data_IF_017016788956
#
_entry.id   IF_017016788956
#
_cell.length_a   1.000
_cell.length_b   1.000
_cell.length_c   1.000
_cell.angle_alpha   90.00
_cell.angle_beta   90.00
_cell.angle_gamma   90.00
#
_symmetry.space_group_name_H-M   'P 1'
#
loop_
_entity.id
_entity.type
_entity.pdbx_description
1 polymer ?
#
# COMPACT_ATOMS: atom_id res chain seq x y z
N UNK A 1 8.00 15.25 -3.24
CA UNK A 1 7.96 14.04 -2.86
C UNK A 1 9.16 13.03 -3.46
N UNK A 2 9.27 12.91 -5.21
CA UNK A 2 10.26 11.73 -5.30
C UNK A 2 11.41 11.91 -4.62
N UNK A 3 12.31 12.88 -4.18
CA UNK A 3 13.46 13.08 -3.61
C UNK A 3 13.27 12.74 -2.00
N UNK A 4 11.82 12.88 -1.40
CA UNK A 4 11.72 11.93 -0.05
C UNK A 4 11.48 10.80 -0.13
N UNK A 5 10.91 10.02 -0.80
CA UNK A 5 11.41 8.49 -1.23
C UNK A 5 12.34 7.95 -1.29
N UNK A 6 13.19 8.79 -2.05
CA UNK A 6 14.62 8.24 -2.66
C UNK A 6 15.55 8.18 -1.34
N UNK A 7 15.38 9.11 -0.59
CA UNK A 7 16.32 9.59 0.99
C UNK A 7 15.59 8.18 1.83
N UNK A 8 14.23 8.19 1.76
CA UNK A 8 13.68 7.20 2.60
C UNK A 8 14.50 5.75 2.17
N UNK A 9 14.26 4.93 0.92
CA UNK A 9 15.55 4.13 0.28
C UNK A 9 16.49 3.80 0.41
N UNK A 10 17.11 4.88 0.54
CA UNK A 10 18.67 5.57 0.95
C UNK A 10 19.15 4.96 1.86
N UNK A 11 18.33 5.61 2.95
CA UNK A 11 18.06 5.37 4.22
C UNK A 11 18.33 3.81 5.01
N UNK A 12 17.51 3.03 3.97
CA UNK A 12 17.13 1.35 4.47
C UNK A 12 18.88 0.37 4.13
N UNK A 13 19.91 1.23 3.24
CA UNK A 13 20.71 0.60 2.54
C UNK A 13 21.82 0.00 3.44
N UNK A 14 21.72 -1.37 3.07
CA UNK A 14 22.31 -2.35 4.43
C UNK A 14 23.90 -1.74 4.21
N UNK A 15 24.54 -1.35 2.68
CA UNK A 15 25.99 -0.50 3.39
C UNK A 15 25.88 0.54 3.77
N UNK A 16 25.26 1.09 4.49
CA UNK A 16 25.56 2.27 5.60
C UNK A 16 26.32 1.32 6.65
N UNK A 17 26.11 0.15 7.25
CA UNK A 17 26.00 -0.55 8.25
C UNK A 17 27.25 -1.38 7.95
N UNK A 18 27.45 -1.72 6.59
CA UNK A 18 28.59 -2.92 6.14
C UNK A 18 28.86 -2.75 4.88
N UNK A 19 30.13 -1.89 4.20
CA UNK A 19 30.52 -1.61 3.14
C UNK A 19 30.82 -2.59 2.38
N UNK A 20 30.79 -3.75 2.19
CA UNK A 20 31.02 -4.63 1.99
C UNK A 20 29.29 -4.89 1.22
N UNK A 21 28.11 -4.47 1.71
CA UNK A 21 27.23 -5.14 2.29
C UNK A 21 26.60 -4.33 0.08
N UNK A 22 24.84 -4.95 -0.19
CA UNK A 22 24.57 -3.85 -1.19
C UNK A 22 24.30 -2.67 -0.74
N UNK A 23 24.10 -1.91 -1.88
CA UNK A 23 23.66 -0.44 -1.84
C UNK A 23 21.68 -0.22 -1.53
N UNK A 24 21.34 -1.20 -2.04
CA UNK A 24 19.95 -0.97 -1.73
C UNK A 24 19.80 -2.59 -1.02
N UNK A 25 18.85 -2.80 0.27
CA UNK A 25 17.56 -3.59 0.50
C UNK A 25 17.45 -4.76 -0.35
N UNK A 26 17.46 -5.76 -0.09
CA UNK A 26 17.10 -7.03 -0.85
C UNK A 26 15.54 -7.06 -1.06
N UNK A 27 15.12 -7.57 -2.42
CA UNK A 27 14.31 -7.46 -2.64
C UNK A 27 12.70 -8.35 -2.15
N UNK A 28 13.45 -9.71 -0.90
CA UNK A 28 12.25 -9.74 -0.12
C UNK A 28 11.61 -9.10 1.04
N UNK A 29 12.42 -7.83 1.37
CA UNK A 29 11.91 -6.84 2.09
C UNK A 29 11.37 -5.44 1.44
N UNK A 30 10.87 -5.55 0.56
CA UNK A 30 9.87 -5.00 -0.19
C UNK A 30 8.60 -4.43 0.21
N UNK A 31 8.34 -4.88 0.85
CA UNK A 31 7.18 -4.75 1.73
C UNK A 31 7.12 -3.83 2.83
N UNK A 32 8.07 -4.37 3.75
CA UNK A 32 8.82 -3.22 4.82
C UNK A 32 9.36 -1.94 4.49
N UNK A 33 9.95 -2.03 3.43
CA UNK A 33 10.64 -0.54 2.53
C UNK A 33 9.43 0.36 2.14
N UNK A 34 8.79 -0.47 1.52
CA UNK A 34 7.31 0.11 1.06
C UNK A 34 6.67 0.77 2.14
N UNK A 35 6.75 1.07 3.24
CA UNK A 35 5.84 1.57 4.61
C UNK A 35 6.90 2.58 4.85
N UNK A 36 8.37 2.70 4.78
CA UNK A 36 9.37 3.61 5.24
C UNK A 36 8.91 4.50 3.75
N UNK A 37 9.00 4.48 3.02
CA UNK A 37 8.68 5.09 1.59
C UNK A 37 7.41 5.70 1.70
N UNK A 38 6.60 4.86 1.93
CA UNK A 38 4.68 5.65 1.79
C UNK A 38 4.93 6.41 3.07
N UNK A 39 5.77 6.54 4.53
CA UNK A 39 5.36 6.99 5.37
C UNK A 39 6.11 8.27 5.02
N UNK A 40 7.52 8.56 4.59
CA UNK A 40 8.21 9.27 4.13
C UNK A 40 7.90 10.33 2.98
N UNK A 41 6.85 9.88 2.16
CA UNK A 41 5.90 10.57 1.04
C UNK A 41 5.08 11.10 1.67
N UNK A 42 4.10 10.48 2.44
CA UNK A 42 2.82 11.14 3.48
C UNK A 42 3.35 12.33 4.05
N UNK A 43 4.49 12.28 5.21
CA UNK A 43 4.54 13.01 5.90
C UNK A 43 5.31 14.60 5.09
N UNK A 44 5.57 14.46 3.95
CA UNK A 44 5.78 15.79 3.14
C UNK A 44 4.86 16.11 2.36
N UNK A 45 3.66 15.10 1.61
CA UNK A 45 2.64 15.62 1.71
C UNK A 45 1.79 16.41 2.33
N UNK A 46 1.69 16.41 3.57
CA UNK A 46 1.65 16.34 4.61
C UNK A 46 2.06 18.03 4.87
N UNK A 47 2.84 18.23 5.06
CA UNK A 47 3.58 19.52 5.56
C UNK A 47 3.38 20.37 4.15
N UNK A 48 3.72 19.69 3.18
CA UNK A 48 3.61 20.78 1.62
C UNK A 48 2.01 20.72 1.54
N UNK A 49 1.26 20.36 2.49
CA UNK A 49 -0.72 20.64 2.56
C UNK A 49 -1.36 20.52 1.18
N UNK A 50 -0.58 19.45 0.55
CA UNK A 50 -0.54 18.59 -0.40
C UNK A 50 -1.69 17.45 -0.44
N UNK A 51 -1.86 16.34 0.90
CA UNK A 51 -2.45 15.24 1.22
C UNK A 51 -4.36 15.80 1.23
N UNK A 52 -4.53 14.80 0.67
CA UNK A 52 -6.15 15.06 0.67
C UNK A 52 -6.74 13.93 1.05
N UNK A 53 -6.33 13.17 1.97
CA UNK A 53 -6.88 12.40 2.49
C UNK A 53 -6.66 12.51 4.67
N UNK A 54 -8.34 12.59 4.34
CA UNK A 54 -8.36 12.94 6.24
C UNK A 54 -8.09 12.52 7.28
N UNK A 55 -7.91 13.09 8.30
CA UNK A 55 -7.24 12.04 9.40
C UNK A 55 -6.16 11.14 9.30
N UNK A 56 -4.93 11.39 8.64
CA UNK A 56 -3.61 11.19 8.98
C UNK A 56 -3.38 11.14 10.09
N UNK A 57 -3.02 10.40 10.89
CA UNK A 57 -2.14 10.29 12.11
C UNK A 57 -0.69 11.27 11.67
N UNK A 58 -0.20 11.88 13.15
CA UNK A 58 0.93 12.30 13.39
C UNK A 58 2.14 11.27 13.11
N UNK A 59 3.06 11.47 12.77
CA UNK A 59 4.22 10.54 12.92
C UNK A 59 5.12 10.61 14.04
N UNK A 60 3.89 10.50 15.29
CA UNK A 60 4.18 9.95 16.54
C UNK A 60 4.41 8.14 17.22
N UNK A 61 5.19 7.92 17.25
CA UNK A 61 5.01 6.93 18.44
C UNK A 61 4.95 5.67 17.35
N UNK A 62 5.05 5.81 16.23
CA UNK A 62 4.97 4.51 15.03
C UNK A 62 3.51 4.62 14.63
N UNK A 63 2.46 5.56 14.98
CA UNK A 63 1.06 5.47 14.61
C UNK A 63 0.90 5.70 12.89
N UNK A 64 1.84 6.53 12.24
CA UNK A 64 1.28 6.10 10.88
C UNK A 64 1.96 5.26 10.14
N UNK A 65 3.05 4.29 10.91
CA UNK A 65 3.02 3.19 10.01
C UNK A 65 2.30 2.21 10.09
N UNK A 66 1.66 2.08 11.51
CA UNK A 66 0.97 1.18 11.76
C UNK A 66 -0.66 1.20 10.58
N UNK A 67 -1.14 2.40 10.41
CA UNK A 67 -1.89 3.36 9.92
C UNK A 67 -1.10 2.87 8.18
N UNK A 68 -0.50 3.04 7.88
CA UNK A 68 0.01 2.67 6.16
C UNK A 68 -0.33 0.99 6.21
N UNK A 69 -0.08 0.48 7.20
CA UNK A 69 -0.03 -1.32 7.13
C UNK A 69 -1.04 -1.83 6.90
N UNK A 70 -2.22 -1.00 7.68
CA UNK A 70 -3.97 -1.36 7.76
C UNK A 70 -4.38 -1.07 5.98
N UNK A 71 -3.88 -0.38 5.28
CA UNK A 71 -4.26 0.15 3.88
C UNK A 71 -3.67 -0.68 2.97
N UNK A 72 -2.57 -1.67 3.39
CA UNK A 72 -1.67 -2.07 2.71
C UNK A 72 -2.71 -3.71 2.26
N UNK A 73 -2.44 -3.69 0.91
CA UNK A 73 -3.15 -5.15 0.33
C UNK A 73 -2.38 -6.32 0.54
N UNK A 74 -3.25 -7.27 0.97
CA UNK A 74 -2.73 -9.18 1.53
C UNK A 74 -3.14 -9.96 0.69
N UNK A 75 -2.57 -10.75 0.29
CA UNK A 75 -2.24 -11.73 -0.76
C UNK A 75 -3.10 -13.15 -0.57
N UNK A 76 -4.03 -12.55 0.59
CA UNK A 76 -5.49 -13.85 1.40
C UNK A 76 -6.16 -14.03 0.52
N UNK A 77 -6.99 -15.04 0.39
CA UNK A 77 -8.32 -15.31 0.47
C UNK A 77 -9.40 -14.50 1.14
N UNK A 78 -10.06 -13.43 1.11
CA UNK A 78 -11.09 -12.89 1.73
C UNK A 78 -12.62 -14.46 2.11
N UNK A 79 -12.63 -14.48 3.13
CA UNK A 79 -13.27 -15.07 3.70
C UNK A 79 -14.51 -15.32 2.49
N UNK A 80 -15.37 -16.17 1.96
CA UNK A 80 -17.27 -15.92 1.30
C UNK A 80 -17.96 -16.21 2.14
N UNK A 81 -18.85 -15.77 1.76
CA UNK A 81 -20.56 -15.12 2.28
C UNK A 81 -21.23 -15.45 1.44
N UNK A 82 -22.02 -16.39 2.14
CA UNK A 82 -23.47 -16.70 0.76
C UNK A 82 -24.51 -15.77 1.14
N UNK A 83 -24.64 -15.33 -0.17
CA UNK A 83 -25.58 -14.59 -0.39
C UNK A 83 -26.64 -15.11 -1.21
N UNK A 84 -28.45 -14.56 -1.12
CA UNK A 84 -29.46 -15.02 -1.63
C UNK A 84 -29.17 -14.57 -3.01
N UNK A 85 -30.05 -15.29 -4.46
CA UNK A 85 -29.93 -14.92 -5.40
C UNK A 85 -30.33 -13.21 -5.13
N UNK A 86 -31.45 -12.86 -4.65
CA UNK A 86 -32.53 -11.91 -5.12
C UNK A 86 -31.06 -10.29 -4.55
N UNK A 87 -30.42 -10.87 -3.37
CA UNK A 87 -29.44 -9.88 -2.84
C UNK A 87 -28.08 -10.12 -3.03
N UNK A 88 -28.19 -10.59 -4.47
CA UNK A 88 -26.81 -11.00 -4.63
C UNK A 88 -26.24 -9.52 -5.48
N UNK A 89 -25.10 -9.42 -5.49
CA UNK A 89 -24.45 -8.01 -6.65
C UNK A 89 -24.24 -9.05 -8.22
N UNK A 90 -24.20 -8.43 -8.99
CA UNK A 90 -23.79 -8.69 -10.98
C UNK A 90 -22.48 -9.38 -10.06
N UNK A 91 -21.76 -8.96 -9.70
CA UNK A 91 -20.40 -10.22 -8.90
C UNK A 91 -20.94 -11.30 -8.92
N UNK A 92 -21.33 -11.31 -7.37
CA UNK A 92 -21.69 -12.70 -7.19
C UNK A 92 -22.60 -13.80 -7.76
N UNK A 93 -23.27 -12.89 -8.31
CA UNK A 93 -24.11 -13.98 -9.48
C UNK A 93 -23.49 -14.04 -10.75
N UNK A 94 -22.14 -13.97 -11.15
CA UNK A 94 -21.14 -14.51 -12.00
C UNK A 94 -21.80 -13.44 -13.11
N UNK A 95 -22.35 -12.24 -12.86
CA UNK A 95 -22.75 -11.81 -14.53
C UNK A 95 -21.89 -10.61 -14.95
N UNK A 96 -21.01 -10.23 -14.08
CA UNK A 96 -19.84 -9.64 -14.33
C UNK A 96 -19.19 -9.23 -15.54
N UNK A 97 -19.09 -10.68 -16.14
CA UNK A 97 -18.67 -10.42 -17.55
C UNK A 97 -19.17 -10.82 -18.41
N UNK A 98 -21.03 -10.81 -18.66
CA UNK A 98 -21.78 -10.76 -20.05
C UNK A 98 -22.07 -10.02 -20.57
N UNK A 99 -21.36 -9.13 -20.30
CA UNK A 99 -21.36 -7.84 -21.25
C UNK A 99 -20.37 -7.91 -22.60
N UNK A 100 -20.27 -9.01 -23.15
CA UNK A 100 -19.48 -9.31 -24.78
C UNK A 100 -20.56 -10.35 -25.39
N UNK A 101 -21.35 -10.31 -24.82
CA UNK A 101 -22.19 -11.54 -25.22
C UNK A 101 -23.50 -11.62 -25.95
N UNK A 102 -23.72 -10.47 -26.60
CA UNK A 102 -25.37 -10.50 -27.78
C UNK A 102 -25.68 -9.12 -28.20
N UNK A 103 -24.99 -8.92 -29.21
CA UNK A 103 -25.82 -8.02 -31.07
C UNK A 103 -25.20 -8.33 -31.71
N UNK A 104 -25.62 -9.21 -32.69
CA UNK A 104 -25.48 -8.84 -34.39
C UNK A 104 -26.84 -9.91 -34.19
#
# INVERSE_FOLDING_TARGET
MLVAAVKALAAQSPALKDPEKGLLPDVVNVREISVHIARAVIIQAVDEGLATEKGIPSDDDGELEEWIREQMWDPVYRPLRLVSKEKASKHARGEMGIAGASTW
#
